data_IF_693630096614
#
_entry.id   IF_693630096614
#
_cell.length_a   1.000
_cell.length_b   1.000
_cell.length_c   1.000
_cell.angle_alpha   90.00
_cell.angle_beta   90.00
_cell.angle_gamma   90.00
#
_symmetry.space_group_name_H-M   'P 1'
#
loop_
_entity.id
_entity.type
_entity.pdbx_description
1 polymer ?
#
# COMPACT_ATOMS: atom_id res chain seq x y z
N UNK A 1 -1.57 36.52 15.30
CA UNK A 1 -1.18 35.98 14.90
C UNK A 1 -0.08 35.42 14.89
N UNK A 2 -0.28 33.66 15.06
CA UNK A 2 0.47 32.95 15.20
C UNK A 2 1.56 32.95 13.92
N UNK A 3 2.93 33.35 13.95
CA UNK A 3 3.63 33.15 13.12
C UNK A 3 3.73 31.72 12.81
N UNK A 4 3.10 31.29 11.88
CA UNK A 4 3.28 30.13 11.15
C UNK A 4 5.34 29.67 10.81
N UNK A 5 5.99 29.75 11.67
CA UNK A 5 7.76 29.41 11.03
C UNK A 5 7.82 27.70 10.65
N UNK A 6 9.06 28.11 9.88
CA UNK A 6 8.93 26.45 9.16
C UNK A 6 9.50 25.85 10.42
N UNK A 7 9.15 25.72 11.63
CA UNK A 7 10.64 25.40 13.07
C UNK A 7 8.90 23.83 13.22
N UNK A 8 9.70 23.14 13.53
CA UNK A 8 9.53 21.84 14.81
C UNK A 8 10.65 21.20 15.47
N UNK A 9 9.87 21.52 16.83
CA UNK A 9 10.87 21.15 18.14
C UNK A 9 12.16 21.76 18.03
N UNK A 10 12.46 22.79 16.97
CA UNK A 10 14.04 23.96 17.36
C UNK A 10 14.40 23.15 16.30
N UNK A 11 13.55 22.53 14.94
CA UNK A 11 14.28 21.49 13.56
C UNK A 11 13.89 23.03 12.54
N UNK A 12 14.52 23.67 11.78
CA UNK A 12 14.10 24.77 10.95
C UNK A 12 13.88 23.58 9.68
N UNK A 13 12.90 23.56 9.15
CA UNK A 13 12.33 23.09 7.74
C UNK A 13 12.43 23.90 6.26
N UNK A 14 12.66 25.28 6.26
CA UNK A 14 11.93 26.01 5.43
C UNK A 14 12.92 25.81 4.23
N UNK A 15 14.10 25.19 4.27
CA UNK A 15 14.92 24.22 3.02
C UNK A 15 14.53 23.42 2.24
N UNK A 16 13.43 22.69 2.94
CA UNK A 16 12.86 21.05 2.59
C UNK A 16 11.73 21.31 1.65
N UNK A 17 11.33 22.79 0.58
CA UNK A 17 10.55 22.79 -0.04
C UNK A 17 9.95 22.38 -1.50
N UNK A 18 10.92 21.31 -1.75
CA UNK A 18 10.86 20.55 -2.94
C UNK A 18 9.69 19.54 -3.11
N UNK A 19 8.92 19.27 -1.98
CA UNK A 19 7.98 18.31 -1.89
C UNK A 19 6.45 19.30 -1.99
N UNK A 20 6.26 20.82 -2.56
CA UNK A 20 4.96 21.19 -2.02
C UNK A 20 4.34 21.37 -3.30
N UNK A 21 5.03 20.51 -4.38
CA UNK A 21 4.23 20.60 -5.40
C UNK A 21 3.23 18.94 -5.33
N UNK A 22 3.12 18.50 -3.95
CA UNK A 22 2.44 17.40 -3.60
C UNK A 22 1.05 17.29 -3.49
N UNK A 23 -0.04 17.30 -3.46
CA UNK A 23 -1.34 17.19 -3.24
C UNK A 23 -1.57 17.50 -1.87
N UNK A 24 -2.44 18.58 -1.06
CA UNK A 24 -2.52 18.71 0.21
C UNK A 24 -2.97 18.09 1.18
N UNK A 25 -4.05 17.29 0.94
CA UNK A 25 -5.04 16.67 1.78
C UNK A 25 -4.52 16.03 3.14
N UNK A 26 -3.67 15.47 3.48
CA UNK A 26 -2.68 14.91 4.54
C UNK A 26 -2.23 16.12 5.34
N UNK A 27 -1.45 17.40 5.06
CA UNK A 27 -1.17 18.52 5.34
C UNK A 27 -2.19 19.10 5.85
N UNK A 28 -3.45 19.49 5.57
CA UNK A 28 -4.77 20.00 5.47
C UNK A 28 -5.28 19.35 6.63
N UNK A 29 -5.31 17.99 6.75
CA UNK A 29 -5.63 17.17 7.54
C UNK A 29 -4.97 17.41 9.33
N UNK A 30 -3.33 17.59 8.64
CA UNK A 30 -2.47 17.79 9.92
C UNK A 30 -2.86 19.11 10.69
N UNK A 31 -3.30 20.08 9.98
CA UNK A 31 -3.11 21.13 10.47
C UNK A 31 -3.62 21.52 11.70
N UNK A 32 -4.87 20.93 11.69
CA UNK A 32 -6.04 21.70 13.44
C UNK A 32 -5.04 20.71 14.45
N UNK A 33 -4.25 19.57 13.87
CA UNK A 33 -3.61 19.29 15.07
C UNK A 33 -2.52 19.66 15.77
N UNK A 34 -1.62 20.27 14.26
CA UNK A 34 -0.64 21.52 14.39
C UNK A 34 -1.04 22.35 15.41
N UNK A 35 -1.84 23.09 14.88
CA UNK A 35 -2.22 24.42 16.13
C UNK A 35 -2.77 24.17 17.31
N UNK A 36 -3.18 23.01 17.47
CA UNK A 36 -3.43 22.64 18.83
C UNK A 36 -2.60 22.20 19.70
N UNK A 37 -1.31 21.65 19.34
CA UNK A 37 -0.11 21.18 19.68
C UNK A 37 0.97 21.46 19.88
N UNK A 38 0.58 23.16 19.34
CA UNK A 38 2.16 23.94 18.76
C UNK A 38 3.29 23.33 17.98
N UNK A 39 2.62 22.94 17.43
CA UNK A 39 3.89 21.96 16.38
C UNK A 39 4.65 20.70 16.94
N UNK A 40 4.03 20.01 18.45
CA UNK A 40 4.40 19.14 18.73
C UNK A 40 4.48 17.89 17.33
N UNK A 41 5.77 17.28 17.11
CA UNK A 41 5.92 16.48 16.21
C UNK A 41 5.79 14.85 16.56
N UNK A 42 5.33 14.35 18.27
CA UNK A 42 5.11 13.17 18.30
C UNK A 42 3.18 13.41 18.09
N UNK A 43 2.53 14.32 18.64
CA UNK A 43 1.02 14.81 18.29
C UNK A 43 0.64 14.42 16.73
N UNK A 44 1.50 15.30 15.18
CA UNK A 44 1.29 14.63 14.20
C UNK A 44 1.67 13.01 14.14
N UNK A 45 2.90 12.67 14.91
CA UNK A 45 2.79 11.11 14.47
C UNK A 45 2.12 10.20 15.09
N UNK A 46 1.09 10.70 15.98
CA UNK A 46 0.04 9.94 16.18
C UNK A 46 -1.25 9.89 15.17
N UNK A 47 -1.71 10.67 14.52
CA UNK A 47 -2.33 10.93 13.74
C UNK A 47 -1.94 10.43 12.14
N UNK A 48 -0.60 10.05 12.26
CA UNK A 48 -0.28 9.31 10.93
C UNK A 48 -0.58 7.72 11.72
N UNK A 49 -0.18 7.53 12.65
CA UNK A 49 -0.47 6.24 13.31
C UNK A 49 -1.34 5.70 13.35
N UNK A 50 -2.79 6.59 13.22
CA UNK A 50 -4.43 6.01 13.58
C UNK A 50 -4.46 5.74 11.86
N UNK A 51 -3.87 6.71 10.65
CA UNK A 51 -4.09 6.20 9.97
C UNK A 51 -3.71 5.05 9.43
N UNK A 52 -2.17 4.38 10.34
CA UNK A 52 -1.93 3.27 9.74
C UNK A 52 -2.84 2.14 10.46
N UNK A 53 -3.27 2.55 11.40
CA UNK A 53 -4.19 1.12 12.28
C UNK A 53 -5.08 1.11 11.34
N UNK A 54 -5.84 1.78 10.57
CA UNK A 54 -6.60 1.73 9.74
C UNK A 54 -6.38 1.39 8.41
N UNK A 55 -5.44 1.31 8.29
CA UNK A 55 -5.02 0.40 7.02
C UNK A 55 -4.73 -1.44 7.66
N UNK A 56 -4.38 -1.31 8.66
CA UNK A 56 -4.20 -3.24 9.33
C UNK A 56 -5.85 -3.16 9.18
N UNK A 57 -6.98 -2.27 10.32
CA UNK A 57 -8.07 -2.64 10.51
C UNK A 57 -8.89 -3.76 9.07
N UNK A 58 -8.26 -2.29 8.00
CA UNK A 58 -8.86 -3.18 6.28
C UNK A 58 -8.60 -3.69 5.79
N UNK A 59 -7.04 -4.15 6.29
CA UNK A 59 -6.14 -5.00 5.35
C UNK A 59 -6.80 -6.95 5.96
N UNK A 60 -6.69 -6.64 7.34
CA UNK A 60 -7.66 -7.89 7.90
C UNK A 60 -9.49 -7.81 7.48
N UNK A 61 -10.23 -7.12 7.59
CA UNK A 61 -11.29 -7.26 7.01
C UNK A 61 -11.21 -7.46 5.53
N UNK A 62 -10.58 -6.99 4.50
CA UNK A 62 -10.51 -7.56 3.08
C UNK A 62 -10.07 -9.01 3.07
N UNK A 63 -9.17 -9.15 3.97
CA UNK A 63 -8.65 -11.04 4.33
C UNK A 63 -10.01 -11.42 4.78
N UNK A 64 -10.57 -11.05 5.90
CA UNK A 64 -11.85 -12.15 6.15
C UNK A 64 -12.88 -11.80 4.98
N UNK A 65 -12.99 -11.49 4.60
CA UNK A 65 -14.20 -11.25 3.11
C UNK A 65 -13.40 -12.28 2.30
N UNK A 66 -12.59 -12.38 1.61
CA UNK A 66 -12.26 -13.39 0.82
C UNK A 66 -11.66 -14.87 1.09
N UNK A 67 -11.56 -14.79 2.29
CA UNK A 67 -11.01 -16.13 3.08
C UNK A 67 -12.42 -16.69 3.28
N UNK A 68 -12.48 -18.19 2.98
CA UNK A 68 -13.94 -19.35 3.83
C UNK A 68 -13.38 -19.62 4.95
N UNK A 69 -14.34 -19.69 6.06
CA UNK A 69 -14.17 -19.87 7.51
C UNK A 69 -13.55 -20.15 7.98
N UNK A 70 -13.25 -21.47 7.76
CA UNK A 70 -11.79 -22.58 8.09
C UNK A 70 -10.67 -21.77 7.82
N UNK A 71 -10.13 -20.82 6.79
CA UNK A 71 -8.87 -19.80 6.65
C UNK A 71 -8.65 -19.22 7.08
N UNK A 72 -10.38 -18.33 8.35
CA UNK A 72 -9.87 -16.71 8.53
C UNK A 72 -9.23 -16.40 9.85
N UNK A 73 -8.27 -17.55 10.25
CA UNK A 73 -7.03 -17.19 11.05
C UNK A 73 -6.12 -16.85 10.11
N UNK A 74 -6.13 -17.00 9.09
CA UNK A 74 -4.90 -16.40 8.04
C UNK A 74 -5.32 -15.14 7.72
N UNK A 75 -6.18 -14.43 8.38
CA UNK A 75 -6.49 -12.87 7.76
C UNK A 75 -5.43 -11.69 9.19
N UNK A 76 -5.30 -12.88 10.23
CA UNK A 76 -4.37 -12.33 11.71
C UNK A 76 -2.98 -12.27 10.76
N UNK A 77 -2.65 -13.25 10.27
CA UNK A 77 -1.08 -13.60 9.95
C UNK A 77 -1.15 -12.01 8.79
N UNK A 78 -2.04 -11.50 7.55
CA UNK A 78 -2.16 -11.21 6.79
C UNK A 78 -2.25 -9.60 7.32
N UNK A 79 -2.83 -9.14 8.24
CA UNK A 79 -2.51 -7.95 9.48
C UNK A 79 -1.84 -7.66 10.17
N UNK A 80 -0.81 -8.76 10.26
CA UNK A 80 0.56 -8.36 11.61
C UNK A 80 1.34 -8.26 10.17
N UNK A 81 1.80 -8.91 8.82
CA UNK A 81 2.08 -8.45 7.58
C UNK A 81 2.19 -6.99 8.02
N UNK A 82 1.11 -6.40 7.24
CA UNK A 82 0.67 -5.09 6.85
C UNK A 82 1.30 -4.29 8.14
N UNK A 83 0.83 -4.95 9.44
CA UNK A 83 1.22 -3.76 10.45
C UNK A 83 2.64 -3.59 10.95
N UNK A 84 3.19 -4.87 10.70
CA UNK A 84 4.97 -5.04 11.30
C UNK A 84 6.19 -5.54 10.75
N UNK A 85 5.69 -5.22 9.19
CA UNK A 85 6.90 -4.67 8.60
C UNK A 85 8.14 -3.59 8.95
N UNK A 86 9.12 -3.86 9.11
CA UNK A 86 9.96 -2.46 9.95
C UNK A 86 9.80 -1.36 9.16
N UNK A 87 9.91 -1.53 8.07
CA UNK A 87 10.18 -0.06 7.06
C UNK A 87 8.76 0.37 7.41
N UNK A 88 7.98 -0.43 7.46
CA UNK A 88 6.29 0.02 7.25
C UNK A 88 6.00 0.79 8.35
N UNK A 89 5.92 -0.03 9.51
CA UNK A 89 6.22 1.19 10.85
C UNK A 89 6.89 2.43 10.99
N UNK A 90 8.24 1.97 10.65
CA UNK A 90 8.99 3.64 10.35
C UNK A 90 7.98 4.29 9.34
N UNK A 91 7.61 3.99 8.06
CA UNK A 91 7.17 4.93 7.11
C UNK A 91 5.74 5.51 8.06
N UNK A 92 5.02 4.52 8.55
CA UNK A 92 3.29 4.98 9.46
C UNK A 92 3.72 5.89 10.89
N UNK A 93 4.72 5.63 11.64
CA UNK A 93 5.54 6.70 12.43
C UNK A 93 5.72 7.86 12.45
N UNK A 94 6.05 8.13 11.04
CA UNK A 94 6.62 9.55 10.72
C UNK A 94 5.43 10.48 9.83
N UNK A 95 5.71 12.17 9.61
CA UNK A 95 4.62 12.84 9.15
C UNK A 95 4.91 12.63 7.98
N UNK A 96 4.48 12.12 7.19
CA UNK A 96 3.94 11.69 5.71
C UNK A 96 2.57 11.91 5.02
N UNK A 97 2.21 11.74 3.88
CA UNK A 97 1.32 11.61 3.26
C UNK A 97 1.16 10.38 2.59
N UNK A 98 2.01 9.21 2.84
CA UNK A 98 1.86 7.91 2.90
C UNK A 98 0.85 7.33 3.78
N UNK A 99 1.09 7.55 4.97
CA UNK A 99 -0.12 6.88 6.02
C UNK A 99 -1.67 7.17 5.54
N UNK A 100 -2.11 8.77 5.18
CA UNK A 100 -2.87 8.84 3.94
C UNK A 100 -3.49 8.02 2.84
N UNK A 101 -2.35 8.13 1.95
CA UNK A 101 -2.23 7.81 1.00
C UNK A 101 -2.37 6.06 0.85
N UNK A 102 -2.23 4.98 1.95
CA UNK A 102 -2.12 3.68 2.25
C UNK A 102 -3.51 3.33 2.45
N UNK A 103 -3.92 4.34 3.61
CA UNK A 103 -5.36 4.01 4.43
C UNK A 103 -6.77 4.28 3.16
N UNK A 104 -6.03 5.54 2.19
CA UNK A 104 -7.30 5.58 1.28
C UNK A 104 -7.72 4.35 0.11
N UNK A 105 -6.29 3.87 -0.37
CA UNK A 105 -5.88 2.78 -1.22
C UNK A 105 -7.36 1.58 -0.25
N UNK A 106 -6.73 1.29 0.78
CA UNK A 106 -7.06 -0.23 1.38
C UNK A 106 -8.71 0.29 1.69
N UNK A 107 -9.07 1.81 1.83
CA UNK A 107 -10.56 1.67 2.09
C UNK A 107 -11.40 1.90 0.76
N UNK A 108 -10.82 2.30 -0.61
CA UNK A 108 -11.33 1.80 -1.99
C UNK A 108 -11.52 0.54 -2.16
N UNK A 109 -10.35 -0.55 -1.75
CA UNK A 109 -10.02 -1.94 -1.72
C UNK A 109 -11.43 -2.30 -1.17
N UNK A 110 -11.32 -2.12 0.21
CA UNK A 110 -12.41 -2.45 1.07
C UNK A 110 -13.93 -2.65 0.73
N UNK A 111 -14.29 -0.80 0.18
CA UNK A 111 -15.66 -1.21 -0.60
C UNK A 111 -15.78 -2.13 -1.97
N UNK A 112 -14.58 -1.92 -2.93
CA UNK A 112 -14.36 -2.67 -4.27
C UNK A 112 -14.76 -4.26 -3.98
N UNK A 113 -13.98 -5.09 -2.78
CA UNK A 113 -14.04 -6.32 -2.31
C UNK A 113 -15.08 -6.75 -2.03
N UNK A 114 -16.07 -5.38 -1.26
CA UNK A 114 -17.28 -5.90 -0.47
C UNK A 114 -18.12 -5.98 -1.42
N UNK A 115 -18.43 -4.75 -2.04
CA UNK A 115 -19.30 -4.75 -3.56
C UNK A 115 -18.92 -6.55 -4.30
N UNK A 116 -17.88 -6.56 -4.76
CA UNK A 116 -17.75 -7.91 -5.63
C UNK A 116 -17.83 -8.95 -5.07
N UNK A 117 -17.74 -9.47 -3.71
CA UNK A 117 -18.16 -10.51 -3.15
C UNK A 117 -19.77 -10.62 -2.83
N UNK A 118 -20.39 -9.67 -2.54
CA UNK A 118 -21.73 -9.52 -2.20
C UNK A 118 -22.53 -9.48 -3.13
N UNK A 119 -22.31 -8.84 -4.09
CA UNK A 119 -23.01 -8.64 -5.29
C UNK A 119 -24.08 -9.16 -6.01
N UNK A 120 -25.10 -9.70 -5.33
CA UNK A 120 -26.21 -10.24 -6.31
C UNK A 120 -26.96 -9.22 -7.28
N UNK A 121 -27.70 -9.81 -7.67
CA UNK A 121 -28.78 -8.89 -8.80
C UNK A 121 -29.68 -7.93 -8.04
N UNK A 122 -29.64 -8.14 -6.92
CA UNK A 122 -30.09 -6.90 -6.24
C UNK A 122 -29.70 -6.14 -5.38
N UNK A 123 -28.33 -6.46 -5.57
CA UNK A 123 -26.76 -5.45 -4.90
C UNK A 123 -26.75 -4.35 -5.87
N UNK A 124 -26.65 -4.82 -6.70
CA UNK A 124 -26.37 -3.62 -8.11
C UNK A 124 -27.59 -2.07 -7.91
N UNK A 125 -28.64 -2.38 -7.85
CA UNK A 125 -29.18 -1.13 -7.27
C UNK A 125 -28.63 -0.52 -5.47
N UNK A 126 -28.04 -1.07 -4.55
CA UNK A 126 -27.67 -0.47 -3.39
C UNK A 126 -26.03 0.18 -3.92
N UNK A 127 -25.35 -0.92 -4.99
CA UNK A 127 -23.96 -0.46 -5.44
C UNK A 127 -24.19 1.44 -5.92
N UNK A 128 -25.35 1.31 -6.77
CA UNK A 128 -25.10 2.69 -7.51
C UNK A 128 -25.76 3.68 -6.63
N UNK A 129 -26.43 3.38 -5.79
CA UNK A 129 -26.29 4.81 -5.00
C UNK A 129 -25.19 5.06 -4.19
N UNK A 130 -24.13 4.15 -3.69
CA UNK A 130 -23.11 4.22 -3.19
C UNK A 130 -22.04 4.77 -3.73
N UNK A 131 -22.16 4.79 -5.33
CA UNK A 131 -20.79 5.16 -6.35
C UNK A 131 -20.17 6.49 -6.33
N UNK A 132 -21.35 7.69 -5.93
CA UNK A 132 -20.87 8.97 -5.20
C UNK A 132 -19.58 9.05 -4.43
N UNK A 133 -20.01 8.23 -3.30
CA UNK A 133 -18.94 8.29 -1.90
C UNK A 133 -18.05 7.68 -2.49
N UNK A 134 -17.61 6.76 -3.48
CA UNK A 134 -16.37 5.64 -3.80
C UNK A 134 -15.71 6.86 -4.78
N UNK A 135 -16.39 7.49 -5.61
CA UNK A 135 -15.69 8.26 -6.37
C UNK A 135 -15.26 9.84 -5.44
N UNK A 136 -15.92 9.88 -4.08
CA UNK A 136 -15.58 11.50 -3.59
C UNK A 136 -14.27 10.44 -2.87
N UNK A 137 -13.96 9.03 -2.17
CA UNK A 137 -13.13 8.40 -1.50
C UNK A 137 -12.12 8.56 -2.20
N UNK A 138 -11.87 8.31 -3.99
CA UNK A 138 -11.21 8.34 -5.09
C UNK A 138 -10.73 9.82 -5.00
N UNK A 139 -11.66 11.08 -5.30
CA UNK A 139 -10.47 12.17 -5.19
C UNK A 139 -9.94 12.62 -4.01
N UNK A 140 -10.58 12.24 -2.95
CA UNK A 140 -9.41 12.48 -1.90
C UNK A 140 -7.92 11.96 -1.66
N UNK A 141 -8.12 10.52 -2.75
CA UNK A 141 -6.74 10.39 -2.52
C UNK A 141 -5.98 10.70 -3.63
N UNK A 142 -6.73 11.31 -4.90
CA UNK A 142 -6.02 12.05 -5.92
C UNK A 142 -5.43 13.17 -4.78
N UNK A 143 -6.33 13.94 -4.00
CA UNK A 143 -5.75 15.40 -3.49
C UNK A 143 -4.83 15.02 -2.32
N UNK A 144 -4.35 13.29 -1.83
CA UNK A 144 -3.39 13.47 -0.92
C UNK A 144 -1.86 12.85 -1.97
N UNK A 145 -1.97 11.88 -2.55
CA UNK A 145 -1.00 11.35 -3.10
C UNK A 145 -0.58 10.94 -4.79
N UNK A 146 0.15 11.11 -5.46
CA UNK A 146 0.50 10.58 -6.75
C UNK A 146 0.49 8.58 -6.63
N UNK A 147 1.04 7.72 -6.05
CA UNK A 147 0.52 6.47 -5.61
C UNK A 147 -1.12 6.51 -6.19
N UNK A 148 -1.91 7.04 -5.32
CA UNK A 148 -3.01 7.02 -5.37
C UNK A 148 -4.11 6.64 -6.44
N UNK A 149 -3.42 7.37 -7.26
CA UNK A 149 -3.79 7.56 -8.92
C UNK A 149 -3.74 5.83 -9.51
N UNK A 150 -3.24 5.20 -9.33
CA UNK A 150 -2.96 3.82 -9.58
C UNK A 150 -4.53 3.20 -8.97
N UNK A 151 -5.39 3.59 -8.41
CA UNK A 151 -6.56 3.23 -7.82
C UNK A 151 -7.37 3.45 -9.07
N UNK A 152 -7.60 4.90 -9.84
CA UNK A 152 -8.15 5.18 -10.97
C UNK A 152 -8.56 3.47 -12.10
N UNK A 153 -7.55 3.28 -12.75
CA UNK A 153 -7.74 2.43 -13.71
C UNK A 153 -8.69 0.90 -12.65
N UNK A 154 -7.87 0.88 -11.42
CA UNK A 154 -8.43 -0.71 -10.59
C UNK A 154 -10.05 -0.41 -10.09
N UNK A 155 -10.47 1.16 -10.32
CA UNK A 155 -12.07 1.34 -9.83
C UNK A 155 -13.15 0.64 -11.16
N UNK A 156 -12.20 1.90 -12.47
CA UNK A 156 -12.56 1.54 -13.47
C UNK A 156 -12.57 0.33 -13.88
N UNK A 157 -11.87 -0.71 -13.96
CA UNK A 157 -12.34 -2.01 -14.18
C UNK A 157 -12.79 -3.12 -13.50
N UNK A 158 -12.78 -2.63 -12.17
CA UNK A 158 -14.16 -3.33 -10.84
C UNK A 158 -15.48 -2.92 -11.27
N UNK A 159 -15.75 -1.48 -12.08
CA UNK A 159 -16.90 -0.96 -12.70
C UNK A 159 -17.36 -1.73 -13.66
N UNK A 160 -16.08 -1.81 -14.54
CA UNK A 160 -16.38 -2.67 -16.10
C UNK A 160 -16.74 -4.16 -15.64
N UNK A 161 -16.33 -4.74 -14.75
CA UNK A 161 -16.84 -6.10 -14.32
C UNK A 161 -18.02 -6.05 -13.79
N UNK A 162 -18.16 -5.44 -12.87
CA UNK A 162 -20.11 -5.03 -12.18
C UNK A 162 -21.51 -4.98 -12.86
N UNK A 163 -20.39 -3.96 -14.15
CA UNK A 163 -21.67 -3.74 -15.38
C UNK A 163 -21.33 -4.13 -16.85
N UNK A 164 -20.81 -5.26 -16.69
CA UNK A 164 -20.09 -5.99 -18.14
C UNK A 164 -21.32 -6.56 -18.73
N UNK A 165 -21.71 -5.55 -19.98
CA UNK A 165 -22.48 -6.40 -20.95
C UNK A 165 -23.94 -4.93 -20.71
N UNK A 166 -23.81 -4.24 -19.69
CA UNK A 166 -24.41 -3.02 -19.22
C UNK A 166 -24.17 -1.69 -19.78
N UNK A 167 -23.48 -1.62 -20.83
CA UNK A 167 -23.20 -0.54 -21.45
C UNK A 167 -23.76 0.90 -20.86
N UNK A 168 -25.16 1.20 -20.73
CA UNK A 168 -25.43 2.25 -20.13
C UNK A 168 -25.62 2.40 -18.49
N UNK A 169 -25.45 1.44 -17.71
CA UNK A 169 -25.40 1.00 -16.41
C UNK A 169 -23.77 1.87 -16.33
N UNK A 170 -22.98 1.31 -17.29
CA UNK A 170 -21.60 1.10 -17.00
C UNK A 170 -21.43 2.79 -16.97
N UNK A 171 -21.80 3.67 -18.17
CA UNK A 171 -21.54 4.71 -18.13
C UNK A 171 -22.19 5.94 -17.11
N UNK A 172 -22.96 5.76 -16.75
CA UNK A 172 -23.79 6.05 -15.23
C UNK A 172 -22.92 5.85 -14.02
N UNK A 173 -22.31 4.38 -14.62
CA UNK A 173 -21.43 4.11 -12.74
C UNK A 173 -20.23 4.70 -13.03
N UNK A 174 -19.83 4.73 -14.44
CA UNK A 174 -18.56 6.19 -15.12
C UNK A 174 -18.74 7.20 -14.05
N UNK A 175 -19.49 7.73 -14.52
CA UNK A 175 -19.93 9.37 -13.83
C UNK A 175 -19.97 9.57 -12.42
N UNK A 176 -20.76 8.64 -12.01
CA UNK A 176 -21.26 8.77 -10.48
C UNK A 176 -19.99 8.48 -9.86
N UNK A 177 -18.53 7.66 -9.81
CA UNK A 177 -17.50 7.61 -9.67
C UNK A 177 -16.50 8.53 -10.26
N UNK A 178 -16.26 8.70 -11.21
CA UNK A 178 -15.11 9.29 -11.81
C UNK A 178 -15.76 11.19 -11.78
N UNK A 179 -17.19 11.11 -11.80
CA UNK A 179 -17.31 12.79 -11.57
C UNK A 179 -16.87 13.37 -10.93
N UNK A 180 -17.31 12.76 -9.40
CA UNK A 180 -16.84 13.78 -7.99
C UNK A 180 -15.13 13.05 -7.67
N UNK A 181 -14.53 12.23 -8.18
CA UNK A 181 -13.16 12.03 -8.27
C UNK A 181 -12.44 13.60 -8.84
N UNK A 182 -13.11 13.21 -10.21
CA UNK A 182 -12.73 14.45 -11.18
C UNK A 182 -12.86 15.71 -10.63
N UNK A 183 -13.96 16.40 -10.32
CA UNK A 183 -14.60 17.51 -9.35
C UNK A 183 -13.31 17.94 -8.35
N UNK A 184 -12.91 16.84 -7.72
CA UNK A 184 -12.04 16.68 -6.06
C UNK A 184 -10.43 17.25 -7.04
N UNK A 185 -9.99 16.02 -7.62
CA UNK A 185 -8.37 16.29 -8.38
C UNK A 185 -8.40 17.43 -8.91
N UNK A 186 -9.47 18.20 -9.62
CA UNK A 186 -9.11 19.68 -10.78
C UNK A 186 -8.67 20.59 -9.69
N UNK A 187 -9.32 20.62 -8.42
CA UNK A 187 -9.07 21.58 -7.73
C UNK A 187 -7.44 21.28 -7.35
N UNK A 188 -6.56 20.37 -7.32
CA UNK A 188 -5.57 20.91 -6.96
C UNK A 188 -4.50 21.04 -8.98
N UNK A 189 -5.02 20.17 -9.66
CA UNK A 189 -4.68 20.45 -11.41
C UNK A 189 -4.92 21.54 -11.40
N UNK A 190 -5.90 22.43 -11.62
CA UNK A 190 -6.16 23.97 -11.93
C UNK A 190 -5.41 24.64 -11.34
N UNK A 191 -4.82 24.57 -9.74
CA UNK A 191 -3.98 25.13 -9.37
C UNK A 191 -2.95 24.96 -9.84
N UNK A 192 -1.95 23.90 -10.29
CA UNK A 192 -1.29 23.25 -10.37
C UNK A 192 -1.12 24.11 -12.17
N UNK A 193 -1.75 24.07 -12.79
CA UNK A 193 -1.87 25.23 -14.38
C UNK A 193 -1.66 26.40 -14.09
N UNK A 194 -2.46 26.82 -12.70
CA UNK A 194 -2.20 28.18 -13.12
C UNK A 194 -1.00 28.84 -11.88
N UNK A 195 -0.08 27.58 -11.43
CA UNK A 195 0.86 28.57 -10.51
C UNK A 195 2.31 28.20 -11.45
N UNK A 196 2.23 27.09 -12.07
CA UNK A 196 3.35 26.65 -13.03
C UNK A 196 3.27 27.34 -14.28
N UNK A 197 2.34 27.62 -14.66
CA UNK A 197 2.44 28.73 -16.22
C UNK A 197 2.41 27.71 -17.38
N UNK A 198 1.69 26.34 -17.33
CA UNK A 198 1.64 25.41 -18.67
C UNK A 198 0.78 24.47 -18.37
N UNK A 199 0.32 23.39 -19.03
CA UNK A 199 -0.56 22.21 -19.20
C UNK A 199 0.66 20.94 -18.25
N UNK A 200 0.95 21.43 -17.12
CA UNK A 200 1.61 20.22 -15.93
C UNK A 200 0.42 20.25 -14.97
N UNK A 201 -0.87 19.57 -15.23
CA UNK A 201 -1.75 19.44 -13.84
C UNK A 201 -0.72 18.70 -12.66
N UNK A 202 0.01 17.46 -13.39
CA UNK A 202 0.64 16.89 -11.70
C UNK A 202 2.07 17.60 -11.65
N UNK A 203 2.66 18.95 -12.24
CA UNK A 203 3.50 19.68 -11.25
C UNK A 203 4.74 18.92 -11.49
N UNK A 204 4.88 17.99 -12.84
CA UNK A 204 5.66 16.95 -12.83
C UNK A 204 7.10 17.66 -13.81
N UNK A 205 6.78 18.85 -14.85
CA UNK A 205 7.96 19.31 -15.56
C UNK A 205 8.65 20.39 -14.34
N UNK A 206 7.50 20.76 -13.62
CA UNK A 206 8.36 21.72 -12.55
C UNK A 206 8.92 21.18 -11.26
N UNK A 207 8.65 20.00 -11.25
CA UNK A 207 9.19 19.49 -9.70
C UNK A 207 10.71 18.46 -10.65
N UNK A 208 10.64 18.50 -11.93
CA UNK A 208 12.01 17.83 -12.73
C UNK A 208 12.90 19.23 -13.04
N UNK A 209 12.72 20.68 -12.80
CA UNK A 209 13.28 21.65 -13.17
C UNK A 209 14.13 21.92 -11.77
N UNK A 210 13.13 22.08 -10.78
CA UNK A 210 13.77 21.95 -9.74
C UNK A 210 14.58 21.01 -8.87
N UNK A 211 14.68 19.81 -8.85
CA UNK A 211 15.27 18.82 -8.56
C UNK A 211 16.25 18.72 -9.37
N UNK A 212 17.73 19.07 -8.81
CA UNK A 212 18.88 18.93 -9.06
C UNK A 212 19.84 18.06 -8.10
N UNK A 213 20.32 17.68 -9.04
CA UNK A 213 21.12 16.14 -7.88
C UNK A 213 20.82 14.96 -7.70
N UNK A 214 19.43 15.08 -8.13
CA UNK A 214 18.93 13.41 -7.95
C UNK A 214 19.44 12.69 -9.00
N UNK A 215 19.98 11.47 -8.89
CA UNK A 215 20.74 10.69 -9.50
C UNK A 215 19.77 9.87 -10.56
N UNK A 216 20.31 10.15 -11.66
CA UNK A 216 19.70 9.42 -13.05
C UNK A 216 19.95 7.98 -13.24
N UNK A 217 18.48 7.11 -13.73
CA UNK A 217 19.07 5.83 -14.22
C UNK A 217 20.26 5.74 -15.15
N UNK A 218 20.26 6.41 -16.11
CA UNK A 218 21.32 6.59 -16.66
C UNK A 218 22.37 7.04 -16.87
N UNK A 219 22.71 7.32 -16.08
CA UNK A 219 24.15 7.98 -15.19
C UNK A 219 24.60 6.46 -14.10
N UNK A 220 23.57 6.43 -13.69
CA UNK A 220 24.13 5.02 -12.84
C UNK A 220 24.30 3.67 -14.18
N UNK A 221 23.68 3.46 -15.02
CA UNK A 221 24.28 2.52 -16.02
C UNK A 221 25.73 3.07 -16.47
N UNK A 222 26.18 4.37 -16.95
CA UNK A 222 27.00 4.41 -17.33
C UNK A 222 28.40 4.09 -16.19
N UNK A 223 27.70 4.55 -14.59
CA UNK A 223 28.87 4.13 -13.86
C UNK A 223 29.14 2.67 -13.86
N UNK A 224 28.16 2.22 -13.53
CA UNK A 224 27.82 1.06 -12.71
C UNK A 224 27.58 -0.40 -13.67
N UNK A 225 27.31 -0.27 -14.77
CA UNK A 225 26.93 -1.26 -16.03
C UNK A 225 25.62 -1.63 -15.74
N UNK A 226 24.77 -2.51 -16.85
CA UNK A 226 23.16 -2.56 -16.74
C UNK A 226 23.60 -3.71 -15.58
N UNK A 227 23.86 -4.52 -15.59
CA UNK A 227 24.19 -5.56 -14.15
C UNK A 227 24.09 -4.81 -12.85
N UNK A 228 25.07 -4.03 -12.81
CA UNK A 228 25.79 -3.47 -11.69
C UNK A 228 24.19 -2.25 -11.26
N UNK A 229 23.46 -1.97 -11.97
CA UNK A 229 22.29 -1.16 -11.98
C UNK A 229 21.52 -2.09 -11.19
N UNK A 230 21.38 -3.50 -11.70
CA UNK A 230 19.68 -4.47 -11.45
C UNK A 230 20.29 -5.07 -10.37
N UNK A 231 20.90 -4.93 -9.87
CA UNK A 231 21.79 -5.29 -8.72
C UNK A 231 21.62 -4.90 -7.59
N UNK A 232 22.20 -3.82 -7.81
CA UNK A 232 21.54 -2.72 -7.01
C UNK A 232 19.99 -2.11 -6.67
N UNK A 233 19.09 -2.01 -7.38
CA UNK A 233 18.04 -2.26 -7.78
C UNK A 233 17.37 -3.14 -6.80
N UNK A 234 17.79 -4.99 -7.21
CA UNK A 234 17.18 -5.56 -6.74
C UNK A 234 17.30 -5.38 -4.96
N UNK A 235 18.80 -5.36 -4.80
CA UNK A 235 19.62 -5.59 -3.28
C UNK A 235 18.60 -3.94 -2.53
N UNK A 236 18.62 -2.85 -2.64
CA UNK A 236 17.98 -1.99 -2.28
C UNK A 236 16.53 -2.07 -2.12
N UNK A 237 15.88 -2.89 -3.31
CA UNK A 237 14.70 -2.37 -2.79
C UNK A 237 13.78 -3.66 -1.83
N UNK A 238 14.79 -5.11 -1.89
CA UNK A 238 14.59 -5.46 -1.15
C UNK A 238 14.90 -4.89 0.59
N UNK A 239 16.16 -4.36 0.80
CA UNK A 239 16.61 -3.95 2.06
C UNK A 239 15.45 -3.20 2.45
N UNK A 240 15.44 -2.00 1.95
CA UNK A 240 14.14 -0.77 2.06
C UNK A 240 13.05 -1.15 2.14
N UNK A 241 12.32 -2.53 1.22
CA UNK A 241 11.23 -2.69 1.85
C UNK A 241 11.15 -3.44 3.14
N UNK A 242 12.10 -4.28 3.63
CA UNK A 242 11.48 -4.72 5.05
C UNK A 242 12.07 -4.22 6.06
N UNK A 243 13.29 -3.16 5.70
CA UNK A 243 14.19 -1.78 6.86
C UNK A 243 15.48 -1.64 6.38
N UNK A 244 15.12 -0.21 6.15
CA UNK A 244 16.68 0.25 5.68
C UNK A 244 16.58 1.82 6.24
N UNK A 245 16.55 2.65 7.52
CA UNK A 245 16.31 3.99 8.06
C UNK A 245 16.93 5.12 7.55
N UNK A 246 16.18 6.33 8.35
CA UNK A 246 16.90 7.16 8.40
C UNK A 246 17.30 7.98 7.00
N UNK A 247 16.40 8.36 5.74
CA UNK A 247 16.72 8.38 4.41
C UNK A 247 17.90 7.30 3.80
N UNK A 248 17.75 5.50 3.92
CA UNK A 248 18.59 5.03 3.24
C UNK A 248 19.83 4.70 4.02
N UNK A 249 20.21 5.76 5.42
CA UNK A 249 21.59 5.89 5.83
C UNK A 249 21.69 4.48 6.72
N UNK A 250 20.59 4.14 7.33
CA UNK A 250 20.67 3.48 8.17
C UNK A 250 19.64 1.60 8.11
N UNK A 251 20.71 0.68 7.21
CA UNK A 251 20.39 -0.48 6.67
C UNK A 251 20.50 -1.58 8.33
N UNK A 252 19.21 -2.50 8.24
CA UNK A 252 19.51 -3.45 8.85
C UNK A 252 20.90 -4.78 8.75
N UNK A 253 21.54 -5.16 10.21
CA UNK A 253 22.23 -6.16 9.91
C UNK A 253 22.16 -6.99 9.03
N UNK A 254 23.40 -7.57 8.37
CA UNK A 254 23.30 -8.71 7.13
C UNK A 254 22.56 -9.99 7.74
N UNK A 255 22.71 -10.42 8.71
CA UNK A 255 22.37 -11.60 9.24
C UNK A 255 20.36 -11.67 9.75
N UNK A 256 20.04 -10.48 9.32
CA UNK A 256 18.65 -10.24 9.55
C UNK A 256 18.03 -10.41 8.04
N UNK A 257 19.00 -9.45 7.58
CA UNK A 257 18.19 -9.30 6.16
C UNK A 257 18.41 -11.23 5.60
N UNK A 258 19.54 -11.98 5.61
CA UNK A 258 19.33 -13.11 5.57
C UNK A 258 18.15 -13.98 5.85
N UNK A 259 17.25 -13.66 7.00
CA UNK A 259 16.40 -14.32 7.66
C UNK A 259 15.24 -13.86 6.65
N UNK A 260 15.36 -12.57 6.40
CA UNK A 260 14.48 -12.44 5.66
C UNK A 260 14.18 -12.78 3.98
N UNK A 261 15.24 -12.99 3.36
CA UNK A 261 15.44 -13.27 2.09
C UNK A 261 15.08 -15.10 2.73
N UNK A 262 15.20 -15.54 3.58
CA UNK A 262 14.74 -17.04 3.34
C UNK A 262 13.34 -16.89 3.73
N UNK A 263 12.79 -16.44 4.79
CA UNK A 263 11.39 -15.90 4.82
C UNK A 263 10.76 -16.04 3.39
N UNK A 264 11.24 -14.92 2.57
CA UNK A 264 10.95 -14.49 1.29
C UNK A 264 10.78 -15.70 0.14
N UNK A 265 11.89 -16.95 0.32
CA UNK A 265 11.90 -17.70 -0.70
C UNK A 265 11.00 -18.76 -0.49
N UNK A 266 10.64 -19.07 1.25
CA UNK A 266 9.66 -20.01 1.64
C UNK A 266 8.48 -19.74 1.02
N UNK A 267 7.76 -18.59 1.00
CA UNK A 267 6.62 -17.85 0.69
C UNK A 267 6.45 -17.51 -0.53
N UNK A 268 7.33 -17.44 -1.74
CA UNK A 268 7.35 -17.53 -2.73
C UNK A 268 7.49 -19.01 -3.07
N UNK A 269 8.25 -19.86 -2.98
CA UNK A 269 7.99 -21.19 -3.00
C UNK A 269 6.35 -22.07 -2.46
N UNK A 270 5.88 -21.79 -1.42
CA UNK A 270 4.68 -22.00 -1.60
C UNK A 270 3.63 -21.16 -2.10
N UNK A 271 3.75 -19.99 -2.47
CA UNK A 271 2.50 -19.42 -3.83
C UNK A 271 3.33 -20.27 -5.02
N UNK A 272 4.20 -20.59 -5.28
CA UNK A 272 4.41 -21.33 -6.99
C UNK A 272 3.77 -23.43 -6.53
N UNK A 273 3.84 -23.76 -5.26
CA UNK A 273 3.33 -24.90 -5.08
C UNK A 273 1.60 -24.68 -5.21
N UNK A 274 0.86 -23.75 -4.81
CA UNK A 274 -0.19 -23.67 -4.69
C UNK A 274 -0.86 -23.01 -5.52
N UNK A 275 -0.20 -22.77 -6.77
CA UNK A 275 -0.52 -22.87 -8.13
C UNK A 275 -0.08 -23.49 -9.11
N UNK A 276 0.75 -24.08 -9.14
CA UNK A 276 1.19 -25.68 -10.05
C UNK A 276 0.14 -26.61 -9.14
N UNK A 277 -0.41 -26.68 -7.90
CA UNK A 277 -1.16 -28.19 -7.46
C UNK A 277 -2.30 -27.84 -7.77
N UNK A 278 -3.01 -26.06 -7.81
CA UNK A 278 -4.34 -26.01 -7.52
C UNK A 278 -5.19 -26.69 -6.23
N UNK A 279 -4.27 -26.47 -5.48
CA UNK A 279 -4.89 -27.57 -3.85
C UNK A 279 -5.53 -26.68 -3.26
N UNK A 280 -7.06 -27.04 -3.38
CA UNK A 280 -8.28 -26.22 -2.08
C UNK A 280 -7.55 -25.99 -1.00
N UNK A 281 -7.64 -25.20 -0.28
CA UNK A 281 -7.16 -25.02 1.34
C UNK A 281 -8.37 -25.91 2.40
N UNK A 282 -8.93 -26.48 1.49
CA UNK A 282 -10.51 -26.94 2.32
C UNK A 282 -10.27 -29.06 1.82
N UNK A 283 -10.79 -29.54 3.04
CA UNK A 283 -10.88 -30.85 2.69
C UNK A 283 -11.45 -31.93 2.45
N UNK A 284 -12.80 -30.66 2.59
CA UNK A 284 -14.31 -31.51 2.57
C UNK A 284 -14.54 -31.00 1.05
N UNK A 285 -16.06 -31.43 0.57
CA UNK A 285 -16.66 -31.49 -0.44
C UNK A 285 -17.64 -29.84 0.02
N UNK A 286 -17.24 -29.01 -0.76
CA UNK A 286 -17.81 -27.68 -0.76
C UNK A 286 -19.39 -27.46 -1.33
N UNK A 287 -20.21 -26.86 -0.51
CA UNK A 287 -21.57 -26.61 -0.45
C UNK A 287 -21.61 -25.70 -2.15
N UNK A 288 -22.28 -25.41 -2.68
CA UNK A 288 -22.94 -24.18 -3.86
C UNK A 288 -22.48 -23.15 -3.66
N UNK A 289 -23.10 -22.59 -2.35
CA UNK A 289 -22.47 -21.32 -1.80
C UNK A 289 -21.05 -20.97 -2.11
N UNK A 290 -20.44 -21.71 -1.51
CA UNK A 290 -18.68 -21.27 -0.70
C UNK A 290 -18.18 -21.77 -2.51
N UNK A 291 -18.79 -22.87 -3.21
CA UNK A 291 -18.55 -22.59 -4.76
C UNK A 291 -17.88 -21.20 -5.32
N UNK A 292 -19.14 -21.02 -5.08
CA UNK A 292 -19.49 -19.60 -5.78
C UNK A 292 -18.60 -18.05 -5.27
N UNK A 293 -18.75 -18.51 -3.83
CA UNK A 293 -17.80 -17.25 -3.30
C UNK A 293 -16.22 -17.65 -3.27
N UNK A 294 -15.48 -19.19 -3.64
CA UNK A 294 -14.57 -19.20 -3.29
C UNK A 294 -14.21 -18.74 -5.51
N UNK A 295 -15.07 -19.33 -6.35
CA UNK A 295 -14.99 -18.28 -7.61
C UNK A 295 -15.08 -17.24 -7.76
N UNK A 296 -15.62 -16.32 -6.71
CA UNK A 296 -15.45 -14.75 -6.89
C UNK A 296 -14.34 -14.25 -5.66
N UNK A 297 -14.04 -14.90 -5.14
CA UNK A 297 -12.41 -14.60 -4.25
C UNK A 297 -11.66 -15.25 -5.50
N UNK A 298 -11.30 -16.28 -6.30
CA UNK A 298 -10.07 -16.31 -7.15
C UNK A 298 -10.29 -15.04 -8.34
N UNK A 299 -11.29 -14.28 -8.26
CA UNK A 299 -11.42 -13.43 -9.33
C UNK A 299 -10.57 -12.26 -8.79
N UNK A 300 -11.36 -11.59 -8.00
CA UNK A 300 -10.90 -10.97 -6.73
C UNK A 300 -9.30 -10.90 -6.57
N UNK A 301 -9.10 -11.96 -6.80
CA UNK A 301 -7.51 -12.48 -6.86
C UNK A 301 -6.76 -12.36 -8.03
N UNK A 302 -7.33 -11.98 -8.87
CA UNK A 302 -7.12 -11.54 -10.18
C UNK A 302 -6.55 -10.05 -10.19
N UNK A 303 -7.66 -9.08 -9.65
CA UNK A 303 -7.82 -7.88 -9.53
C UNK A 303 -6.34 -7.19 -8.48
N UNK A 304 -6.24 -8.18 -7.05
CA UNK A 304 -5.62 -8.03 -6.49
C UNK A 304 -3.72 -8.40 -7.03
N UNK A 305 -3.67 -9.39 -7.87
CA UNK A 305 -2.62 -10.05 -8.40
C UNK A 305 -2.27 -8.29 -9.70
N UNK A 306 -3.16 -7.68 -10.40
CA UNK A 306 -3.33 -6.90 -11.51
C UNK A 306 -2.42 -5.26 -10.30
N UNK A 307 -3.37 -5.50 -9.49
CA UNK A 307 -3.04 -4.36 -8.78
C UNK A 307 -1.66 -4.28 -7.98
N UNK A 308 -0.76 -5.57 -7.89
CA UNK A 308 -0.06 -5.81 -7.38
C UNK A 308 1.13 -5.36 -8.73
N UNK A 309 0.79 -5.79 -9.99
CA UNK A 309 1.45 -5.69 -11.17
C UNK A 309 1.75 -4.05 -11.43
N UNK A 310 0.36 -3.95 -11.23
CA UNK A 310 0.62 -1.84 -11.73
C UNK A 310 1.23 -1.39 -11.08
N UNK A 311 1.49 -1.49 -9.51
CA UNK A 311 2.61 -0.74 -8.32
C UNK A 311 4.25 -1.35 -9.08
N UNK A 312 3.91 -2.71 -9.32
CA UNK A 312 5.85 -2.95 -9.82
C UNK A 312 5.77 -2.48 -11.17
N UNK A 313 4.84 -2.13 -12.27
CA UNK A 313 5.19 -1.50 -13.28
C UNK A 313 5.12 0.00 -13.03
N UNK A 314 4.60 0.33 -12.54
CA UNK A 314 4.31 2.09 -12.01
C UNK A 314 6.07 2.21 -11.18
N UNK A 315 6.13 1.27 -10.46
CA UNK A 315 7.57 1.61 -9.54
C UNK A 315 8.83 1.34 -10.88
N UNK A 316 8.78 0.21 -11.57
CA UNK A 316 9.49 -0.02 -12.55
C UNK A 316 9.87 1.09 -13.61
N UNK A 317 8.82 1.67 -13.90
CA UNK A 317 8.74 2.96 -15.17
C UNK A 317 9.39 4.18 -14.53
N UNK A 318 9.03 4.33 -13.44
CA UNK A 318 9.91 5.70 -12.69
C UNK A 318 11.54 5.53 -12.27
N UNK A 319 12.11 4.00 -12.07
CA UNK A 319 13.00 4.05 -12.22
C UNK A 319 14.04 3.96 -13.73
N UNK A 320 13.02 3.87 -14.38
CA UNK A 320 13.83 3.94 -15.54
C UNK A 320 14.16 5.44 -15.56
N UNK A 321 13.87 6.76 -15.33
CA UNK A 321 14.45 7.99 -15.18
C UNK A 321 15.42 8.22 -13.96
N UNK A 322 14.55 8.10 -12.71
CA UNK A 322 15.34 8.50 -11.64
C UNK A 322 15.61 7.30 -10.61
N UNK A 323 17.20 7.14 -9.92
CA UNK A 323 17.39 6.26 -9.05
C UNK A 323 16.72 6.31 -7.77
N UNK A 324 15.03 5.51 -8.45
CA UNK A 324 14.52 5.17 -6.52
C UNK A 324 14.31 3.69 -6.45
N UNK A 325 15.37 3.34 -6.25
CA UNK A 325 15.56 1.87 -5.74
C UNK A 325 14.80 1.46 -4.19
N UNK A 326 13.77 2.20 -3.76
CA UNK A 326 13.23 2.06 -2.49
C UNK A 326 11.95 1.23 -2.28
N UNK A 327 12.12 0.33 -1.45
CA UNK A 327 11.19 -0.71 -1.46
C UNK A 327 9.40 -0.27 -0.85
N UNK A 328 9.53 1.05 -0.33
CA UNK A 328 8.53 1.73 0.41
C UNK A 328 7.42 2.15 -0.75
N UNK A 329 7.85 2.22 -2.33
CA UNK A 329 7.04 2.53 -3.57
C UNK A 329 6.41 0.87 -4.12
N UNK A 330 6.69 -0.17 -3.16
CA UNK A 330 5.65 -1.19 -3.36
C UNK A 330 4.97 -1.82 -2.44
N UNK A 331 4.69 -0.62 -0.98
CA UNK A 331 3.39 -0.33 0.02
C UNK A 331 1.91 -0.58 -0.39
N UNK A 332 1.71 0.71 -1.56
CA UNK A 332 0.67 0.35 -2.36
C UNK A 332 0.19 -1.07 -2.58
N UNK A 333 0.35 -2.13 -2.81
CA UNK A 333 0.64 -3.28 -2.88
C UNK A 333 0.84 -3.98 -1.83
N UNK A 334 0.35 -3.74 -0.48
CA UNK A 334 1.25 -4.43 0.70
C UNK A 334 0.18 -5.46 0.92
N UNK A 335 -1.43 -5.13 0.84
CA UNK A 335 -2.46 -5.79 1.24
C UNK A 335 -2.63 -7.14 0.27
N UNK A 336 -2.18 -6.90 -1.28
CA UNK A 336 -2.12 -8.01 -2.32
C UNK A 336 -1.51 -8.64 -2.10
N UNK A 337 0.18 -8.11 -1.54
CA UNK A 337 1.34 -9.01 -0.90
C UNK A 337 0.78 -9.78 0.37
N UNK A 338 0.05 -9.55 1.23
CA UNK A 338 -0.20 -10.03 2.72
C UNK A 338 -1.18 -11.23 2.24
N UNK A 339 -2.13 -11.08 1.49
CA UNK A 339 -2.91 -11.77 0.87
C UNK A 339 -2.41 -13.04 -0.06
N UNK A 340 -1.34 -12.94 -0.73
CA UNK A 340 -0.21 -13.70 -1.31
C UNK A 340 0.58 -14.59 -0.10
N UNK A 341 1.12 -13.65 0.89
CA UNK A 341 2.10 -14.54 1.70
C UNK A 341 0.69 -15.59 2.48
N UNK A 342 -0.36 -14.79 2.81
CA UNK A 342 -1.34 -15.63 4.10
C UNK A 342 -1.85 -17.11 2.68
N UNK A 343 -1.76 -16.99 2.25
CA UNK A 343 -2.70 -18.43 0.91
C UNK A 343 -1.23 -19.08 1.06
N UNK A 344 0.04 -18.28 0.61
CA UNK A 344 1.00 -19.37 0.77
C UNK A 344 1.50 -20.29 1.86
N UNK A 345 1.71 -19.91 2.49
CA UNK A 345 1.65 -20.25 4.48
C UNK A 345 0.58 -21.28 4.76
N UNK A 346 -0.42 -20.98 4.42
CA UNK A 346 -1.81 -21.21 4.56
C UNK A 346 -1.37 -22.82 3.71
N UNK A 347 -1.19 -22.86 2.97
CA UNK A 347 -1.11 -24.01 1.73
C UNK A 347 0.10 -24.86 2.70
N UNK A 348 1.17 -24.58 3.18
CA UNK A 348 2.15 -24.93 3.33
C UNK A 348 2.04 -25.81 4.51
N UNK A 349 1.53 -24.62 5.67
CA UNK A 349 1.06 -25.37 7.01
C UNK A 349 -0.06 -26.32 7.14
N UNK A 350 -0.61 -26.47 5.66
CA UNK A 350 -2.20 -27.53 5.83
C UNK A 350 -2.09 -28.68 6.01
N UNK A 351 -0.85 -29.47 6.25
CA UNK A 351 -0.92 -30.86 6.60
C UNK A 351 -0.64 -31.20 8.04
N UNK A 352 -0.06 -29.74 8.44
CA UNK A 352 0.17 -29.66 9.85
C UNK A 352 -0.95 -29.71 10.45
N UNK A 353 -1.68 -28.71 10.38
CA UNK A 353 -3.34 -27.86 10.48
C UNK A 353 -4.26 -28.97 10.53
N UNK A 354 -4.23 -29.67 9.27
CA UNK A 354 -4.95 -30.87 9.40
C UNK A 354 -4.54 -31.64 10.32
N UNK A 355 -3.66 -32.21 10.68
CA UNK A 355 -3.50 -33.36 11.90
C UNK A 355 -3.36 -32.44 13.44
N UNK A 356 -3.33 -31.56 13.27
CA UNK A 356 -3.42 -30.53 14.74
C UNK A 356 -3.89 -29.40 14.65
N UNK A 357 -5.81 -29.23 14.44
CA UNK A 357 -6.34 -28.10 14.61
C UNK A 357 -6.22 -27.41 15.47
N UNK A 358 -5.40 -26.97 16.60
CA UNK A 358 -5.10 -25.87 17.04
C UNK A 358 -3.85 -25.07 16.33
N UNK A 359 -2.88 -26.08 15.73
CA UNK A 359 -1.88 -25.16 15.27
C UNK A 359 -1.89 -24.37 14.01
N UNK A 360 -3.27 -23.99 13.80
CA UNK A 360 -3.60 -22.96 12.50
C UNK A 360 -3.32 -21.57 13.23
N UNK A 361 -3.27 -21.37 14.29
CA UNK A 361 -2.58 -20.00 14.97
C UNK A 361 -1.64 -19.99 15.64
N UNK A 362 -0.44 -20.72 14.86
CA UNK A 362 0.89 -21.08 15.03
C UNK A 362 1.48 -20.00 13.90
N UNK A 363 1.05 -19.84 12.99
CA UNK A 363 1.47 -19.20 11.72
C UNK A 363 1.35 -17.66 11.94
N UNK A 364 -0.03 -17.28 12.76
CA UNK A 364 0.08 -15.59 12.60
C UNK A 364 0.64 -14.94 13.87
N UNK A 365 0.51 -16.47 15.05
CA UNK A 365 1.03 -15.75 16.04
C UNK A 365 2.57 -15.69 15.56
N UNK A 366 3.17 -16.63 15.30
CA UNK A 366 4.47 -16.64 15.09
C UNK A 366 4.84 -15.69 14.07
N UNK A 367 4.14 -15.00 13.00
CA UNK A 367 4.45 -14.38 12.18
C UNK A 367 4.96 -12.64 12.55
N UNK A 368 3.36 -12.37 13.75
CA UNK A 368 3.54 -11.47 14.82
C UNK A 368 4.91 -11.38 15.47
N UNK A 369 5.11 -12.74 16.47
CA UNK A 369 6.28 -12.59 17.46
C UNK A 369 7.45 -12.14 16.97
N UNK A 370 7.59 -12.55 15.62
CA UNK A 370 8.45 -12.34 14.76
C UNK A 370 8.92 -10.94 13.96
N UNK A 371 8.05 -10.39 13.76
CA UNK A 371 8.38 -9.22 12.92
C UNK A 371 8.31 -8.11 13.85
N UNK A 372 7.22 -8.12 15.26
CA UNK A 372 7.76 -7.18 15.98
C UNK A 372 9.05 -7.44 17.01
N UNK A 373 9.71 -9.02 16.98
CA UNK A 373 10.67 -8.85 17.54
C UNK A 373 12.12 -7.90 16.95
N UNK A 374 11.73 -8.34 15.32
CA UNK A 374 12.62 -7.69 14.24
C UNK A 374 12.45 -6.02 14.53
N UNK A 375 11.46 -5.68 14.23
CA UNK A 375 10.93 -3.81 14.47
C UNK A 375 11.53 -3.81 15.90
N UNK A 376 11.58 -4.28 16.89
CA UNK A 376 12.18 -4.03 18.28
C UNK A 376 13.75 -4.16 18.15
N UNK A 377 14.59 -4.80 17.62
CA UNK A 377 15.78 -5.70 17.45
C UNK A 377 15.95 -4.19 16.42
N UNK A 378 15.65 -3.62 15.13
CA UNK A 378 16.19 -2.80 14.48
C UNK A 378 15.51 -1.61 14.63
N UNK A 379 14.82 -1.17 16.08
CA UNK A 379 14.61 0.38 17.04
C UNK A 379 16.15 0.00 17.34
N UNK A 380 16.17 -0.88 18.30
CA UNK A 380 17.59 -0.45 19.53
C UNK A 380 18.84 -1.16 18.86
N UNK A 381 19.12 -1.58 17.50
CA UNK A 381 20.48 -2.10 17.14
C UNK A 381 20.76 -1.07 15.75
N UNK A 382 19.62 -0.16 14.99
CA UNK A 382 19.65 -0.24 14.20
C UNK A 382 19.30 1.68 14.18
N UNK A 383 18.27 1.78 14.86
CA UNK A 383 17.53 3.48 14.43
C UNK A 383 18.58 3.91 15.63
N UNK A 384 18.42 3.31 17.05
CA UNK A 384 18.72 4.92 17.79
C UNK A 384 19.88 4.79 17.62
N UNK A 385 20.76 3.71 17.85
CA UNK A 385 22.24 3.82 17.57
C UNK A 385 23.31 4.84 16.50
N UNK A 386 22.21 4.95 15.28
CA UNK A 386 22.38 5.46 14.19
C UNK A 386 22.11 6.81 14.17
N UNK A 387 20.98 7.24 14.56
CA UNK A 387 19.91 8.04 13.93
C UNK A 387 19.67 9.48 15.13
N UNK A 388 19.71 8.74 16.22
CA UNK A 388 19.83 9.16 17.44
C UNK A 388 20.49 10.56 17.78
N UNK A 389 20.57 11.73 17.89
CA UNK A 389 21.52 12.98 18.22
C UNK A 389 22.60 12.56 19.44
#
# INVERSE_FOLDING_TARGET
AMAIDARFDGYDVSEFEYEDWQPPLYYLIQTPFFLLSDGDLLVLRLVSVVMGAGVVLLAYRIARMLLLEEQKYLALGIAAFVALVPQHVAVLASVNNDALAELLIAAILYVLVGWLTYVNPRARRAVSSRLWWLGVLLGLGLLTKGTVYLMVPVVAGAMLWLYWGNWSGLGWAAVRTLGPAFLLGAIWWVRNILVYNGLDPLAMAAHNDVVLGQPRTSEWVATYGFWGVVWRFLRTTFNSFWGQFGWMAAPLPGWMYLVLVLFTLVTLGGLIYLLATRRSLVDRPLNPTEIREVGQAQRIGVMMAALFGLTLLLYLGYNLTYVQHQGRYLFPALIPMGLGLGLAWGTLLRPVVVRYPPLRYAFPIGLTAVLFSLSLLALFTTVIPRLSP
#
